data_IF_705991977158
#
_entry.id   IF_705991977158
#
_cell.length_a   1.000
_cell.length_b   1.000
_cell.length_c   1.000
_cell.angle_alpha   90.00
_cell.angle_beta   90.00
_cell.angle_gamma   90.00
#
_symmetry.space_group_name_H-M   'P 1'
#
loop_
_entity.id
_entity.type
_entity.pdbx_description
1 polymer ?
#
# COMPACT_ATOMS: atom_id res chain seq x y z
N UNK A 1 -38.80 49.80 -4.92
CA UNK A 1 -39.56 49.31 -6.66
C UNK A 1 -39.13 48.04 -7.09
N UNK A 2 -40.09 47.00 -7.19
CA UNK A 2 -39.74 46.15 -7.95
C UNK A 2 -39.29 46.20 -9.52
N UNK A 3 -38.37 46.63 -10.26
CA UNK A 3 -38.51 46.62 -11.56
C UNK A 3 -38.43 45.17 -11.65
N UNK A 4 -39.30 44.58 -12.20
CA UNK A 4 -39.43 43.10 -13.09
C UNK A 4 -39.21 43.06 -14.23
N UNK A 5 -37.99 42.84 -15.27
CA UNK A 5 -37.47 42.52 -16.16
C UNK A 5 -38.59 41.50 -17.04
N UNK A 6 -38.91 42.15 -17.58
CA UNK A 6 -39.49 41.42 -18.85
C UNK A 6 -38.68 40.21 -20.22
N UNK A 7 -39.04 39.25 -19.93
CA UNK A 7 -38.57 38.49 -21.04
C UNK A 7 -39.63 38.24 -22.20
N UNK A 8 -39.12 37.81 -23.18
CA UNK A 8 -39.99 37.98 -24.19
C UNK A 8 -39.86 36.74 -24.81
N UNK A 9 -41.07 35.30 -24.25
CA UNK A 9 -40.43 34.14 -24.99
C UNK A 9 -41.52 34.17 -26.37
N UNK A 10 -40.98 33.53 -27.62
CA UNK A 10 -41.49 33.04 -28.85
C UNK A 10 -42.69 32.11 -28.69
N UNK A 11 -44.01 32.54 -28.67
CA UNK A 11 -45.28 31.88 -28.68
C UNK A 11 -46.21 32.06 -27.40
N UNK A 12 -45.22 33.35 -26.25
CA UNK A 12 -45.79 33.13 -25.12
C UNK A 12 -46.05 34.63 -25.05
N UNK A 13 -45.59 35.32 -25.52
CA UNK A 13 -44.98 37.12 -25.31
C UNK A 13 -44.43 37.39 -24.37
N UNK A 14 -44.84 38.70 -23.55
CA UNK A 14 -43.76 39.05 -22.69
C UNK A 14 -43.85 38.10 -20.79
N UNK A 15 -42.79 37.70 -20.60
CA UNK A 15 -43.58 36.95 -19.77
C UNK A 15 -42.63 38.02 -18.24
N UNK A 16 -43.38 37.55 -16.85
CA UNK A 16 -42.10 37.97 -15.71
C UNK A 16 -41.30 37.30 -15.07
N UNK A 17 -39.86 37.87 -15.42
CA UNK A 17 -39.02 37.19 -14.55
C UNK A 17 -38.76 37.81 -13.61
N UNK A 18 -38.13 36.64 -12.39
CA UNK A 18 -37.76 37.85 -11.22
C UNK A 18 -36.26 37.95 -11.82
N UNK A 19 -35.77 39.25 -11.20
CA UNK A 19 -35.04 39.74 -11.36
C UNK A 19 -33.41 39.53 -10.94
N UNK A 20 -33.94 38.97 -9.55
CA UNK A 20 -33.01 38.22 -8.91
C UNK A 20 -32.67 37.14 -9.82
N UNK A 21 -31.80 36.11 -9.66
CA UNK A 21 -31.75 34.74 -9.94
C UNK A 21 -32.20 33.84 -9.45
N UNK A 22 -32.84 33.99 -8.29
CA UNK A 22 -33.77 32.88 -7.28
C UNK A 22 -35.12 32.62 -7.98
N UNK A 23 -35.88 31.71 -7.54
CA UNK A 23 -37.29 31.37 -8.01
C UNK A 23 -37.25 30.02 -6.86
N UNK A 24 -38.66 30.00 -6.88
CA UNK A 24 -38.98 28.68 -5.50
C UNK A 24 -38.48 27.45 -5.91
N UNK A 25 -38.84 26.11 -4.92
CA UNK A 25 -38.96 25.16 -5.35
C UNK A 25 -39.54 24.37 -6.04
N UNK A 26 -40.93 25.04 -5.81
CA UNK A 26 -42.49 24.72 -6.05
C UNK A 26 -42.41 25.02 -8.06
N UNK A 27 -41.52 26.30 -8.45
CA UNK A 27 -41.58 26.71 -9.93
C UNK A 27 -40.30 26.04 -10.28
N UNK A 28 -39.16 25.56 -9.59
CA UNK A 28 -38.41 24.31 -10.45
C UNK A 28 -38.89 23.15 -10.70
N UNK A 29 -39.62 22.35 -9.19
CA UNK A 29 -40.60 21.55 -9.85
C UNK A 29 -41.08 21.21 -10.66
N UNK A 30 -42.21 22.12 -11.00
CA UNK A 30 -42.92 22.62 -12.21
C UNK A 30 -42.46 22.40 -13.50
N UNK A 31 -41.25 22.92 -13.61
CA UNK A 31 -40.34 23.39 -14.72
C UNK A 31 -39.99 21.82 -15.04
N UNK A 32 -39.01 21.22 -14.36
CA UNK A 32 -37.99 20.23 -14.49
C UNK A 32 -39.54 19.18 -14.53
N UNK A 33 -40.10 18.52 -14.34
CA UNK A 33 -41.45 17.96 -14.62
C UNK A 33 -41.54 18.04 -15.99
N UNK A 34 -42.24 19.12 -16.32
CA UNK A 34 -42.52 19.51 -18.00
C UNK A 34 -41.60 19.37 -18.71
N UNK A 35 -39.82 19.48 -18.34
CA UNK A 35 -39.27 19.55 -19.32
C UNK A 35 -38.51 18.00 -19.55
N UNK A 36 -38.51 17.21 -17.92
CA UNK A 36 -37.84 15.66 -18.19
C UNK A 36 -38.96 15.20 -19.13
N UNK A 37 -40.50 14.93 -19.27
CA UNK A 37 -41.55 14.91 -20.47
C UNK A 37 -41.05 15.18 -21.86
N UNK A 38 -40.49 16.13 -21.89
CA UNK A 38 -40.47 16.69 -23.07
C UNK A 38 -38.84 15.92 -23.68
N UNK A 39 -38.24 15.98 -22.90
CA UNK A 39 -36.90 15.69 -22.76
C UNK A 39 -36.52 13.88 -22.93
N UNK A 40 -37.77 13.11 -22.79
CA UNK A 40 -37.80 12.01 -22.78
C UNK A 40 -38.81 11.13 -24.18
N UNK A 41 -39.47 12.24 -24.40
CA UNK A 41 -40.59 12.20 -26.14
C UNK A 41 -39.18 12.36 -26.94
N UNK A 42 -38.22 13.22 -26.68
CA UNK A 42 -37.19 13.64 -27.52
C UNK A 42 -36.53 12.63 -27.84
N UNK A 43 -35.76 12.03 -26.76
CA UNK A 43 -34.63 10.97 -26.53
C UNK A 43 -35.83 9.53 -27.15
N UNK A 44 -36.69 9.38 -26.98
CA UNK A 44 -37.05 7.84 -28.16
C UNK A 44 -37.17 8.25 -29.17
N UNK A 45 -36.07 7.83 -29.78
CA UNK A 45 -35.93 7.52 -31.45
C UNK A 45 -36.81 6.81 -31.73
N UNK A 46 -37.09 7.46 -32.96
CA UNK A 46 -38.03 6.53 -33.87
C UNK A 46 -37.60 5.52 -34.68
N UNK A 47 -36.00 5.23 -35.04
CA UNK A 47 -35.15 4.39 -35.13
C UNK A 47 -34.36 3.08 -34.00
N UNK A 48 -34.67 3.49 -32.80
CA UNK A 48 -34.27 3.01 -31.64
C UNK A 48 -34.18 1.11 -32.16
N UNK A 49 -32.93 0.98 -32.58
CA UNK A 49 -33.33 -0.71 -32.49
C UNK A 49 -33.26 -1.60 -31.35
N UNK A 50 -33.49 -1.13 -30.19
CA UNK A 50 -34.01 -1.64 -28.82
C UNK A 50 -35.36 -2.05 -29.07
N UNK A 51 -35.84 -3.46 -29.94
CA UNK A 51 -37.11 -3.87 -29.35
C UNK A 51 -38.22 -4.31 -27.93
N UNK A 52 -37.47 -3.10 -27.37
CA UNK A 52 -38.38 -3.37 -26.24
C UNK A 52 -38.66 -2.08 -25.75
N UNK A 53 -38.72 -0.73 -26.77
CA UNK A 53 -38.88 1.00 -26.48
C UNK A 53 -39.98 1.21 -27.54
N UNK A 54 -41.59 1.58 -27.05
CA UNK A 54 -42.25 1.84 -27.93
C UNK A 54 -42.12 2.86 -28.83
N UNK A 55 -42.65 2.56 -29.70
CA UNK A 55 -42.22 3.68 -31.15
C UNK A 55 -43.18 4.99 -30.70
N UNK A 56 -42.34 5.86 -31.39
CA UNK A 56 -43.49 7.56 -31.18
C UNK A 56 -44.71 7.04 -31.64
N UNK A 57 -45.92 7.93 -30.99
CA UNK A 57 -47.14 7.68 -30.76
C UNK A 57 -47.76 9.30 -31.20
N UNK A 58 -49.04 9.31 -32.03
CA UNK A 58 -50.01 10.42 -31.50
C UNK A 58 -50.29 10.97 -30.38
N UNK A 59 -49.99 9.88 -29.28
CA UNK A 59 -50.26 9.78 -27.67
C UNK A 59 -48.92 10.92 -26.74
N UNK A 60 -47.83 10.96 -27.26
CA UNK A 60 -46.24 11.41 -26.91
C UNK A 60 -46.50 12.68 -27.88
N UNK A 61 -46.76 13.40 -28.60
CA UNK A 61 -46.70 14.26 -29.48
C UNK A 61 -48.06 14.47 -28.41
N UNK A 62 -49.18 14.71 -28.26
CA UNK A 62 -50.01 15.10 -27.01
C UNK A 62 -49.67 15.38 -25.63
N UNK A 63 -48.58 14.33 -25.59
CA UNK A 63 -47.76 14.60 -23.87
C UNK A 63 -47.19 16.00 -24.38
N UNK A 64 -46.66 16.21 -25.47
CA UNK A 64 -45.54 16.82 -25.85
C UNK A 64 -46.20 18.23 -25.92
N UNK A 65 -47.29 18.38 -26.32
CA UNK A 65 -48.32 19.91 -26.03
C UNK A 65 -48.98 19.98 -24.63
N UNK A 66 -48.93 19.33 -24.08
CA UNK A 66 -49.54 19.19 -22.88
C UNK A 66 -48.29 19.50 -21.68
N UNK A 67 -47.39 19.21 -21.99
CA UNK A 67 -46.27 19.99 -20.92
C UNK A 67 -45.65 20.98 -21.63
N UNK A 68 -45.45 21.31 -22.61
CA UNK A 68 -45.73 22.60 -23.58
C UNK A 68 -46.52 24.01 -22.83
N UNK A 69 -47.52 23.53 -22.85
CA UNK A 69 -48.67 24.46 -22.12
C UNK A 69 -48.26 24.53 -20.84
N UNK A 70 -48.57 23.63 -20.17
CA UNK A 70 -47.93 23.62 -18.75
C UNK A 70 -46.45 24.97 -18.35
N UNK A 71 -45.33 24.29 -18.80
CA UNK A 71 -44.01 25.61 -19.17
C UNK A 71 -44.73 26.93 -19.50
N UNK A 72 -45.64 26.90 -20.35
CA UNK A 72 -45.77 28.09 -20.53
C UNK A 72 -47.25 29.12 -19.30
N UNK A 73 -47.97 28.81 -19.21
CA UNK A 73 -48.84 28.86 -18.03
C UNK A 73 -47.73 29.23 -16.45
N UNK A 74 -46.95 28.20 -16.35
CA UNK A 74 -45.76 28.20 -15.80
C UNK A 74 -44.76 29.74 -15.83
N UNK A 75 -44.78 30.25 -16.76
CA UNK A 75 -44.04 31.22 -17.44
C UNK A 75 -44.92 32.48 -17.08
N UNK A 76 -45.97 32.48 -17.53
CA UNK A 76 -47.28 33.00 -17.70
C UNK A 76 -47.60 33.32 -16.30
N UNK A 77 -47.88 32.96 -15.21
CA UNK A 77 -48.55 33.10 -14.12
C UNK A 77 -47.84 32.64 -12.56
N UNK A 78 -46.53 32.17 -12.61
CA UNK A 78 -45.61 31.55 -11.91
C UNK A 78 -46.21 30.43 -11.06
N UNK A 79 -45.82 30.29 -9.56
CA UNK A 79 -46.60 29.70 -8.91
C UNK A 79 -46.42 30.76 -7.54
N UNK A 80 -47.69 30.29 -6.65
CA UNK A 80 -47.83 31.07 -5.21
C UNK A 80 -46.84 30.48 -4.51
N UNK A 81 -46.22 30.69 -3.49
CA UNK A 81 -45.78 29.79 -2.49
C UNK A 81 -45.34 30.58 -0.88
N UNK A 82 -45.10 30.15 -0.04
CA UNK A 82 -44.50 30.55 1.13
C UNK A 82 -45.70 31.51 2.04
N UNK A 83 -45.54 31.57 3.08
CA UNK A 83 -46.52 32.50 4.05
C UNK A 83 -45.75 34.04 4.76
N UNK A 84 -46.05 34.85 3.96
CA UNK A 84 -47.43 35.14 3.40
C UNK A 84 -47.02 34.40 1.93
N UNK A 85 -48.56 34.58 1.21
CA UNK A 85 -48.02 33.82 -0.39
C UNK A 85 -47.32 34.93 -1.39
N UNK A 86 -46.45 34.40 -1.92
CA UNK A 86 -46.02 35.24 -2.96
C UNK A 86 -45.50 34.34 -4.38
N UNK A 87 -45.82 35.08 -5.13
CA UNK A 87 -45.88 34.49 -6.69
C UNK A 87 -44.09 34.67 -7.06
N UNK A 88 -43.92 33.09 -7.55
CA UNK A 88 -42.68 33.40 -8.03
C UNK A 88 -42.70 33.15 -9.23
N UNK A 89 -42.04 33.55 -10.08
CA UNK A 89 -41.33 32.99 -11.94
C UNK A 89 -40.04 31.79 -12.36
N UNK A 90 -40.53 32.07 -13.53
CA UNK A 90 -39.05 31.23 -13.86
C UNK A 90 -37.85 32.17 -13.48
N UNK A 91 -37.06 31.99 -13.78
CA UNK A 91 -35.40 32.40 -13.31
C UNK A 91 -35.03 32.51 -15.09
N UNK A 92 -34.34 34.07 -15.38
CA UNK A 92 -33.97 34.42 -16.98
C UNK A 92 -33.75 33.18 -17.32
N UNK A 93 -32.96 32.21 -16.96
CA UNK A 93 -31.77 31.13 -17.05
C UNK A 93 -33.24 30.43 -17.98
N UNK A 94 -34.25 29.65 -16.78
CA UNK A 94 -34.76 28.84 -17.23
C UNK A 94 -36.23 29.63 -18.47
N UNK A 95 -36.34 30.82 -18.57
CA UNK A 95 -37.21 31.68 -19.50
C UNK A 95 -36.11 31.46 -21.14
N UNK A 96 -34.94 31.59 -20.74
CA UNK A 96 -34.09 32.10 -22.05
C UNK A 96 -34.25 30.43 -22.51
N UNK A 97 -34.00 28.76 -21.69
CA UNK A 97 -34.02 27.87 -22.29
C UNK A 97 -35.19 27.54 -22.73
N UNK A 98 -36.45 27.78 -22.29
CA UNK A 98 -38.14 27.86 -22.32
C UNK A 98 -37.93 28.33 -23.88
N UNK A 99 -37.44 29.42 -24.32
CA UNK A 99 -37.46 30.16 -25.52
C UNK A 99 -36.73 29.41 -26.55
N UNK A 100 -35.62 28.67 -26.10
CA UNK A 100 -34.72 28.30 -27.22
C UNK A 100 -35.52 26.70 -27.61
N UNK A 101 -36.55 26.06 -26.37
CA UNK A 101 -36.98 24.76 -26.91
C UNK A 101 -38.54 25.09 -27.55
N UNK A 102 -39.16 26.46 -27.29
CA UNK A 102 -40.19 26.90 -27.84
C UNK A 102 -39.02 27.41 -29.53
N UNK A 103 -38.49 27.54 -29.97
CA UNK A 103 -37.97 27.99 -31.41
C UNK A 103 -37.72 26.84 -32.27
N UNK A 104 -37.42 25.76 -31.23
CA UNK A 104 -36.55 24.33 -31.71
C UNK A 104 -37.91 23.80 -32.23
N UNK A 105 -39.04 23.76 -31.72
CA UNK A 105 -39.85 23.16 -32.12
C UNK A 105 -41.41 23.60 -33.23
N UNK A 106 -41.13 24.92 -33.18
CA UNK A 106 -41.23 25.92 -34.36
C UNK A 106 -40.59 25.77 -35.44
N UNK A 107 -39.34 25.54 -34.96
CA UNK A 107 -38.42 25.05 -36.58
C UNK A 107 -38.73 23.67 -37.11
N UNK A 108 -39.32 22.83 -36.59
CA UNK A 108 -39.79 21.53 -36.86
C UNK A 108 -41.17 21.48 -37.09
N UNK A 109 -41.83 22.67 -37.73
CA UNK A 109 -43.53 22.97 -37.68
C UNK A 109 -44.35 22.31 -36.77
N UNK A 110 -43.85 22.19 -35.48
CA UNK A 110 -44.92 22.92 -34.48
C UNK A 110 -44.94 23.69 -33.36
N UNK A 111 -46.44 24.21 -33.77
CA UNK A 111 -47.10 25.46 -33.38
C UNK A 111 -48.14 24.74 -32.25
N UNK A 112 -47.66 26.16 -31.26
CA UNK A 112 -48.72 25.56 -30.19
C UNK A 112 -50.12 25.79 -29.90
N UNK A 113 -51.29 25.98 -30.00
CA UNK A 113 -52.41 26.43 -30.15
C UNK A 113 -52.99 25.64 -31.55
N UNK A 114 -52.42 25.04 -32.20
CA UNK A 114 -52.68 24.71 -33.66
C UNK A 114 -53.58 22.84 -32.83
N UNK A 115 -54.49 22.64 -33.40
CA UNK A 115 -54.91 21.68 -33.34
C UNK A 115 -54.57 20.56 -34.92
N UNK A 116 -53.69 19.78 -34.43
CA UNK A 116 -53.27 18.47 -35.16
C UNK A 116 -54.12 17.27 -35.55
N UNK A 117 -55.23 17.12 -36.84
CA UNK A 117 -55.36 16.39 -37.12
C UNK A 117 -55.02 14.75 -37.31
N UNK A 118 -53.75 15.08 -38.10
CA UNK A 118 -53.05 14.09 -38.81
C UNK A 118 -51.48 14.28 -38.54
N UNK A 119 -50.46 13.40 -38.62
CA UNK A 119 -49.10 13.66 -39.05
C UNK A 119 -48.06 13.96 -37.91
N UNK A 120 -48.99 14.18 -36.45
CA UNK A 120 -48.26 14.24 -35.05
C UNK A 120 -46.85 13.34 -35.44
N UNK A 121 -46.92 12.04 -35.45
CA UNK A 121 -45.65 11.38 -35.46
C UNK A 121 -44.20 11.84 -36.52
N UNK A 122 -44.99 12.65 -37.06
CA UNK A 122 -43.88 12.91 -38.48
C UNK A 122 -43.14 14.15 -38.21
N UNK A 123 -44.35 14.84 -37.43
CA UNK A 123 -43.34 16.09 -36.38
C UNK A 123 -42.54 15.73 -35.46
N UNK A 124 -42.71 14.68 -34.79
CA UNK A 124 -41.97 14.68 -33.82
C UNK A 124 -40.33 14.09 -34.30
N UNK A 125 -40.88 12.85 -35.15
CA UNK A 125 -39.63 12.75 -35.92
C UNK A 125 -38.73 13.75 -36.59
N UNK A 126 -39.25 14.97 -37.58
CA UNK A 126 -39.07 15.73 -38.00
C UNK A 126 -38.29 16.77 -36.58
N UNK A 127 -38.58 17.08 -35.70
CA UNK A 127 -38.15 17.62 -34.81
C UNK A 127 -36.85 16.80 -33.91
N UNK A 128 -36.99 15.69 -33.95
CA UNK A 128 -35.77 14.86 -33.03
C UNK A 128 -34.81 14.67 -34.31
N UNK A 129 -35.33 14.68 -35.61
CA UNK A 129 -34.12 15.08 -36.93
C UNK A 129 -32.91 16.11 -36.42
N UNK A 130 -33.42 16.93 -35.70
CA UNK A 130 -32.70 18.53 -35.58
C UNK A 130 -31.71 18.20 -34.25
N UNK A 131 -31.54 17.11 -33.69
CA UNK A 131 -30.91 16.85 -32.59
C UNK A 131 -29.44 16.88 -33.23
N UNK A 132 -28.95 17.02 -33.98
CA UNK A 132 -27.22 17.05 -34.65
C UNK A 132 -27.60 18.33 -35.30
N UNK A 133 -28.54 19.98 -35.15
CA UNK A 133 -28.24 21.16 -34.87
C UNK A 133 -27.98 21.79 -33.92
N UNK A 134 -27.94 21.19 -33.05
CA UNK A 134 -28.09 21.83 -31.31
C UNK A 134 -29.38 21.40 -30.17
N UNK A 135 -30.17 21.05 -31.40
CA UNK A 135 -31.44 20.83 -30.06
C UNK A 135 -31.11 19.58 -28.69
N UNK A 136 -30.65 18.79 -29.02
CA UNK A 136 -29.50 18.27 -28.12
C UNK A 136 -29.20 18.80 -27.05
N UNK A 137 -28.43 19.92 -27.15
CA UNK A 137 -27.41 21.09 -26.57
C UNK A 137 -28.61 21.56 -25.67
N UNK A 138 -29.58 22.22 -26.63
CA UNK A 138 -30.79 23.11 -25.81
C UNK A 138 -31.67 22.18 -24.64
N UNK A 139 -32.03 20.93 -24.92
CA UNK A 139 -32.34 20.10 -24.13
C UNK A 139 -31.53 19.64 -23.01
N UNK A 140 -30.53 19.33 -23.10
CA UNK A 140 -29.47 19.68 -22.03
C UNK A 140 -29.74 20.32 -21.50
N UNK A 141 -29.24 21.46 -21.74
CA UNK A 141 -29.30 22.49 -20.52
C UNK A 141 -30.76 22.53 -20.24
N UNK A 142 -31.73 22.49 -20.97
CA UNK A 142 -32.84 22.89 -20.29
C UNK A 142 -32.91 21.58 -19.03
N UNK A 143 -32.46 20.46 -19.27
CA UNK A 143 -32.50 19.38 -17.91
C UNK A 143 -31.57 19.62 -17.05
N UNK A 144 -30.56 20.38 -17.34
CA UNK A 144 -29.39 21.03 -16.27
C UNK A 144 -29.87 21.70 -15.67
N UNK A 145 -30.60 23.06 -15.29
CA UNK A 145 -30.82 23.44 -15.14
C UNK A 145 -30.82 23.57 -13.33
N UNK A 146 -29.53 23.86 -12.60
CA UNK A 146 -29.29 23.44 -11.11
C UNK A 146 -30.00 24.12 -10.27
N UNK A 147 -30.81 22.98 -9.41
CA UNK A 147 -31.19 23.42 -8.51
C UNK A 147 -30.53 24.36 -7.30
N UNK A 148 -29.54 24.93 -7.77
CA UNK A 148 -28.95 26.28 -6.86
C UNK A 148 -29.74 27.53 -7.37
N UNK A 149 -30.92 27.73 -7.98
CA UNK A 149 -31.24 28.68 -8.46
C UNK A 149 -32.56 29.03 -7.47
N UNK A 150 -32.91 28.16 -6.32
CA UNK A 150 -33.92 28.13 -5.11
C UNK A 150 -33.22 28.74 -3.88
N UNK A 151 -31.73 28.89 -3.93
CA UNK A 151 -31.21 29.14 -2.74
C UNK A 151 -30.95 30.49 -2.54
N UNK A 152 -31.03 30.65 -1.43
CA UNK A 152 -30.70 32.31 -0.94
C UNK A 152 -29.09 32.78 -1.28
N UNK A 153 -28.86 33.81 -1.51
CA UNK A 153 -27.56 34.01 -1.59
C UNK A 153 -26.73 33.19 -0.41
N UNK A 154 -27.39 33.68 1.09
CA UNK A 154 -26.82 32.98 1.99
C UNK A 154 -26.56 31.86 1.96
N UNK A 155 -27.79 30.34 1.36
CA UNK A 155 -27.48 29.09 1.35
C UNK A 155 -26.54 29.09 0.35
N UNK A 156 -26.91 29.27 -0.95
CA UNK A 156 -25.48 28.88 -1.91
C UNK A 156 -23.71 29.28 -1.00
N UNK A 157 -23.59 30.37 -0.18
CA UNK A 157 -22.72 30.92 0.47
C UNK A 157 -22.28 29.84 1.60
N UNK A 158 -23.21 29.18 1.92
CA UNK A 158 -23.60 28.06 3.09
C UNK A 158 -23.26 27.02 2.70
N UNK A 159 -23.85 26.46 1.71
CA UNK A 159 -24.16 24.79 1.39
C UNK A 159 -22.60 24.84 0.21
N UNK A 160 -22.37 25.59 -0.61
CA UNK A 160 -21.60 25.70 -1.89
C UNK A 160 -20.01 25.39 -0.97
N UNK A 161 -19.75 26.58 -0.22
CA UNK A 161 -18.54 26.95 0.57
C UNK A 161 -18.03 26.09 1.59
N UNK A 162 -19.29 26.12 2.10
CA UNK A 162 -18.88 24.47 3.86
C UNK A 162 -18.94 23.34 2.82
N UNK A 163 -19.77 22.91 1.96
CA UNK A 163 -19.64 21.69 1.39
C UNK A 163 -18.59 21.20 0.78
N UNK A 164 -17.85 22.55 -0.50
CA UNK A 164 -16.55 22.02 -1.00
C UNK A 164 -15.54 21.99 -0.27
N UNK A 165 -15.20 22.65 0.91
CA UNK A 165 -14.31 23.25 1.93
C UNK A 165 -14.50 21.36 2.60
N UNK A 166 -15.53 21.20 3.02
CA UNK A 166 -15.85 19.77 3.76
C UNK A 166 -15.20 18.51 2.65
N UNK A 167 -15.49 18.12 1.38
CA UNK A 167 -15.41 17.26 0.24
C UNK A 167 -13.69 17.72 0.05
N UNK A 168 -13.28 18.82 -0.05
CA UNK A 168 -11.44 18.88 0.02
C UNK A 168 -10.86 18.30 1.29
N UNK A 169 -11.50 18.68 2.43
CA UNK A 169 -10.92 17.75 3.51
C UNK A 169 -11.10 16.19 4.12
N UNK A 170 -11.93 16.25 3.46
CA UNK A 170 -12.61 14.87 3.85
C UNK A 170 -11.50 13.59 2.71
N UNK A 171 -10.90 14.29 1.42
CA UNK A 171 -10.06 13.51 0.66
C UNK A 171 -9.11 14.09 1.17
N UNK A 172 -8.45 15.06 1.40
CA UNK A 172 -7.09 15.11 2.35
C UNK A 172 -7.12 13.71 3.82
N UNK A 173 -7.86 13.80 4.63
CA UNK A 173 -8.11 12.64 5.67
C UNK A 173 -8.18 11.30 5.40
N UNK A 174 -8.75 11.02 4.04
CA UNK A 174 -8.61 9.79 4.04
C UNK A 174 -7.25 9.31 3.19
N UNK A 175 -6.94 10.74 2.71
CA UNK A 175 -5.48 10.22 1.92
C UNK A 175 -4.56 9.75 3.27
N UNK A 176 -4.18 11.00 4.02
CA UNK A 176 -3.56 10.69 5.47
C UNK A 176 -3.86 9.19 6.27
N UNK A 177 -5.01 9.18 6.73
CA UNK A 177 -5.10 7.82 6.67
C UNK A 177 -4.71 6.76 6.10
N UNK A 178 -5.17 6.67 5.09
CA UNK A 178 -4.05 5.47 4.03
C UNK A 178 -2.81 5.50 4.68
N UNK A 179 -1.62 7.05 4.07
CA UNK A 179 -0.92 6.88 4.72
C UNK A 179 -0.22 6.44 5.92
N UNK A 180 -1.17 6.54 6.88
CA UNK A 180 -0.91 6.49 8.18
C UNK A 180 -1.28 5.11 8.34
N UNK A 181 -1.49 4.49 8.17
CA UNK A 181 -2.27 2.65 8.01
C UNK A 181 -0.93 2.13 7.22
N UNK A 182 -0.24 2.44 6.58
CA UNK A 182 0.20 1.70 5.20
C UNK A 182 2.01 1.52 6.57
N UNK A 183 1.96 3.26 6.72
CA UNK A 183 3.19 3.41 7.32
C UNK A 183 3.42 2.25 9.01
N UNK A 184 2.39 2.05 9.38
CA UNK A 184 1.99 1.70 10.72
C UNK A 184 2.62 -0.07 10.28
N UNK A 185 1.97 -0.47 9.31
CA UNK A 185 1.70 -1.76 8.87
C UNK A 185 3.27 -2.26 8.59
N UNK A 186 3.66 -1.34 7.87
CA UNK A 186 5.65 -1.61 7.49
C UNK A 186 6.19 -1.46 8.94
N UNK A 187 5.92 -0.84 9.63
CA UNK A 187 6.65 -0.65 11.09
C UNK A 187 6.49 -2.07 11.95
N UNK A 188 5.01 -2.34 11.81
CA UNK A 188 4.64 -3.65 12.19
C UNK A 188 5.37 -4.94 11.62
N UNK A 189 5.19 -5.05 10.56
CA UNK A 189 5.53 -5.48 9.46
C UNK A 189 7.43 -5.60 9.73
N UNK A 190 8.06 -4.86 9.70
CA UNK A 190 9.75 -4.38 10.00
C UNK A 190 9.99 -4.93 11.26
N UNK A 191 8.95 -4.90 12.79
CA UNK A 191 9.26 -5.38 13.97
C UNK A 191 9.45 -6.61 13.91
N UNK A 192 8.04 -7.45 13.39
CA UNK A 192 7.94 -9.21 13.00
C UNK A 192 9.53 -9.57 12.32
N UNK A 193 9.97 -8.97 11.55
CA UNK A 193 11.09 -9.39 10.62
C UNK A 193 12.22 -9.30 12.25
N UNK A 194 12.37 -7.96 12.36
CA UNK A 194 13.28 -7.73 13.54
C UNK A 194 13.15 -8.80 14.66
N UNK A 195 11.85 -9.16 15.03
CA UNK A 195 11.79 -10.25 15.98
C UNK A 195 11.80 -11.32 15.53
N UNK A 196 12.34 -11.91 14.67
CA UNK A 196 12.72 -13.52 13.53
C UNK A 196 13.75 -13.25 13.57
N UNK A 197 14.58 -12.12 13.68
CA UNK A 197 15.63 -12.05 13.46
C UNK A 197 16.50 -12.23 14.72
N UNK A 198 15.69 -11.81 15.71
CA UNK A 198 16.30 -11.76 17.36
C UNK A 198 15.71 -13.00 18.17
N UNK A 199 14.66 -13.68 17.63
CA UNK A 199 13.97 -15.17 18.40
C UNK A 199 15.87 -15.94 17.96
N UNK A 200 16.53 -15.67 17.35
CA UNK A 200 17.85 -16.67 17.64
C UNK A 200 18.07 -16.75 18.83
N UNK A 201 17.78 -17.98 19.37
CA UNK A 201 18.52 -18.66 20.64
C UNK A 201 19.31 -19.14 20.78
N UNK A 202 20.50 -18.35 21.36
CA UNK A 202 21.47 -18.49 21.57
C UNK A 202 21.55 -19.71 22.88
N UNK A 203 21.52 -20.76 21.74
CA UNK A 203 21.14 -22.53 23.21
C UNK A 203 22.12 -22.03 23.96
N UNK A 204 22.94 -21.86 23.87
CA UNK A 204 24.07 -21.33 24.66
C UNK A 204 24.97 -20.14 24.87
N UNK A 205 24.17 -19.60 26.28
CA UNK A 205 25.17 -18.18 25.78
C UNK A 205 26.14 -18.35 26.82
N UNK A 206 27.39 -19.02 25.73
CA UNK A 206 28.41 -19.80 26.02
C UNK A 206 29.05 -18.70 26.97
N UNK A 207 28.97 -19.07 28.05
CA UNK A 207 29.89 -18.55 29.41
C UNK A 207 31.55 -18.85 28.49
N UNK A 208 32.17 -17.65 28.47
CA UNK A 208 33.26 -18.02 27.92
C UNK A 208 34.10 -18.58 29.01
N UNK A 209 34.01 -19.81 29.06
CA UNK A 209 34.79 -20.96 29.85
C UNK A 209 35.55 -21.34 28.34
N UNK A 210 36.69 -20.83 28.06
CA UNK A 210 37.76 -21.54 28.08
C UNK A 210 37.72 -22.19 28.73
N UNK A 211 38.19 -24.00 28.26
CA UNK A 211 38.13 -25.03 29.17
C UNK A 211 38.00 -25.28 30.73
N UNK A 212 36.91 -25.55 31.26
CA UNK A 212 37.20 -25.57 32.51
C UNK A 212 38.05 -26.17 32.91
N UNK A 213 39.27 -25.75 34.02
CA UNK A 213 40.12 -26.48 33.93
C UNK A 213 40.18 -27.88 34.97
N UNK A 214 39.02 -27.89 34.96
CA UNK A 214 38.34 -29.08 35.95
C UNK A 214 37.50 -29.85 34.64
N UNK A 215 37.40 -30.83 34.75
CA UNK A 215 36.97 -32.27 33.97
C UNK A 215 35.22 -32.40 33.29
N UNK A 216 35.81 -33.37 31.95
CA UNK A 216 34.43 -33.40 31.54
C UNK A 216 34.07 -33.24 30.15
N UNK A 217 34.53 -31.91 29.10
CA UNK A 217 33.81 -31.94 28.00
C UNK A 217 34.88 -31.90 26.44
N UNK A 218 36.14 -32.05 26.62
CA UNK A 218 36.76 -32.79 25.99
C UNK A 218 37.94 -34.07 26.51
N UNK A 219 38.28 -34.90 26.09
CA UNK A 219 38.89 -35.72 26.66
C UNK A 219 40.24 -34.87 26.56
N UNK A 220 40.77 -34.47 28.02
CA UNK A 220 41.83 -33.39 27.97
C UNK A 220 43.09 -33.68 27.95
N UNK A 221 43.45 -35.19 27.79
CA UNK A 221 44.28 -35.64 27.19
C UNK A 221 44.63 -35.21 25.68
N UNK A 222 43.52 -35.37 25.11
CA UNK A 222 43.94 -35.07 22.82
C UNK A 222 44.20 -33.64 22.90
N UNK A 223 43.21 -32.85 23.53
CA UNK A 223 44.01 -31.38 23.66
C UNK A 223 44.85 -31.02 24.29
N UNK A 224 45.44 -31.70 25.31
CA UNK A 224 46.88 -31.42 25.64
C UNK A 224 48.25 -32.25 24.73
N UNK A 225 47.48 -33.05 24.80
CA UNK A 225 48.61 -33.74 23.86
C UNK A 225 48.54 -32.76 22.37
N UNK A 226 47.76 -32.57 21.55
CA UNK A 226 47.86 -31.30 20.42
C UNK A 226 48.34 -30.08 20.94
N UNK A 227 48.45 -29.62 22.21
CA UNK A 227 49.03 -28.47 22.94
C UNK A 227 50.62 -28.73 22.50
N UNK A 228 51.13 -30.25 23.37
CA UNK A 228 52.18 -30.42 23.44
C UNK A 228 53.06 -30.43 21.99
N UNK A 229 51.80 -31.17 21.28
CA UNK A 229 52.31 -31.21 19.89
C UNK A 229 53.04 -30.24 19.19
N UNK A 230 52.19 -28.90 19.34
CA UNK A 230 52.39 -27.46 19.26
C UNK A 230 53.54 -26.57 19.29
N UNK A 231 53.85 -27.30 20.89
CA UNK A 231 55.35 -26.72 21.62
C UNK A 231 56.01 -27.18 21.31
N UNK A 232 56.03 -28.44 20.90
CA UNK A 232 57.27 -29.16 20.70
C UNK A 232 57.70 -28.48 19.19
N UNK A 233 56.76 -28.25 17.84
CA UNK A 233 56.96 -28.02 17.03
C UNK A 233 57.43 -26.30 17.35
N UNK A 234 57.23 -25.61 18.04
CA UNK A 234 57.54 -23.88 17.87
C UNK A 234 59.23 -24.44 18.71
N UNK A 235 59.88 -25.50 19.22
CA UNK A 235 60.62 -25.73 19.96
C UNK A 235 61.42 -26.66 18.87
N UNK A 236 61.34 -26.61 17.35
CA UNK A 236 62.01 -27.25 16.66
C UNK A 236 62.51 -29.40 17.00
N UNK A 237 61.55 -29.67 17.67
CA UNK A 237 61.27 -30.74 17.92
C UNK A 237 61.62 -31.80 16.28
N UNK A 238 61.90 -33.12 16.38
CA UNK A 238 61.94 -33.95 15.31
C UNK A 238 60.81 -34.33 14.58
N UNK A 239 59.62 -34.25 13.49
CA UNK A 239 58.56 -34.51 12.48
C UNK A 239 58.26 -35.97 13.00
N UNK A 240 58.96 -36.88 13.36
CA UNK A 240 58.23 -37.99 13.53
C UNK A 240 58.14 -38.46 14.70
N UNK A 241 58.14 -37.66 15.79
CA UNK A 241 57.02 -38.13 17.14
C UNK A 241 55.52 -36.95 17.65
N UNK A 242 55.52 -36.26 16.48
CA UNK A 242 54.30 -35.64 16.46
C UNK A 242 53.66 -36.49 15.19
N UNK A 243 54.23 -37.26 14.35
CA UNK A 243 53.17 -38.58 13.27
C UNK A 243 52.97 -39.23 14.30
N UNK A 244 53.15 -39.99 15.12
CA UNK A 244 53.47 -40.80 16.14
C UNK A 244 52.62 -40.56 17.50
N UNK A 245 52.47 -39.57 17.82
CA UNK A 245 51.45 -38.99 18.71
C UNK A 245 50.54 -38.23 18.07
N UNK A 246 50.04 -37.66 16.32
CA UNK A 246 48.87 -37.76 16.20
C UNK A 246 47.66 -39.25 15.61
N UNK A 247 48.45 -39.95 15.35
CA UNK A 247 48.10 -41.55 15.47
C UNK A 247 47.73 -41.99 16.20
N UNK A 248 48.16 -41.38 17.52
CA UNK A 248 47.52 -41.94 18.78
C UNK A 248 46.48 -41.25 18.91
N UNK A 249 46.71 -39.64 19.05
CA UNK A 249 45.02 -39.32 19.25
C UNK A 249 43.90 -39.65 17.79
N UNK A 250 44.31 -40.33 17.00
CA UNK A 250 43.17 -40.89 15.98
C UNK A 250 43.16 -41.90 16.46
N UNK A 251 43.61 -43.01 17.31
CA UNK A 251 43.59 -44.12 18.21
C UNK A 251 42.47 -44.00 19.52
N UNK A 252 43.19 -42.78 19.83
CA UNK A 252 42.00 -42.26 21.48
C UNK A 252 40.82 -42.28 20.84
N UNK A 253 40.83 -41.05 19.46
CA UNK A 253 39.47 -40.40 19.11
C UNK A 253 38.30 -41.59 19.01
N UNK A 254 38.71 -42.85 17.89
CA UNK A 254 38.09 -43.83 17.84
C UNK A 254 38.01 -44.73 19.09
N UNK A 255 38.46 -45.00 19.93
CA UNK A 255 38.17 -45.07 21.08
C UNK A 255 36.95 -44.59 21.94
N UNK A 256 37.10 -43.27 21.93
CA UNK A 256 36.17 -42.14 22.54
C UNK A 256 34.64 -42.22 21.90
N UNK A 257 34.67 -42.36 20.60
CA UNK A 257 33.38 -42.91 19.72
C UNK A 257 32.91 -44.15 20.25
N UNK A 258 33.64 -45.30 20.40
CA UNK A 258 33.17 -46.65 20.71
C UNK A 258 32.84 -46.58 21.77
N UNK A 259 33.15 -45.93 23.10
CA UNK A 259 32.49 -45.69 24.48
C UNK A 259 31.71 -45.09 23.86
N UNK A 260 31.55 -43.88 23.50
CA UNK A 260 29.90 -43.20 23.64
C UNK A 260 29.05 -43.92 22.74
N UNK A 261 29.16 -45.01 21.65
CA UNK A 261 28.31 -45.53 21.46
C UNK A 261 27.90 -46.50 22.53
N UNK A 262 28.53 -46.96 23.61
CA UNK A 262 28.35 -48.17 24.42
C UNK A 262 27.61 -47.32 25.27
N UNK A 263 27.79 -46.05 25.86
CA UNK A 263 27.48 -45.03 26.94
C UNK A 263 25.62 -45.19 26.44
N UNK A 264 25.70 -44.81 24.93
CA UNK A 264 24.64 -44.21 24.44
C UNK A 264 23.49 -45.62 24.52
N UNK A 265 24.16 -46.83 24.20
CA UNK A 265 23.42 -48.14 24.09
C UNK A 265 22.92 -48.31 26.02
N UNK A 266 23.93 -48.16 26.73
CA UNK A 266 23.50 -48.33 28.23
C UNK A 266 22.51 -47.60 28.46
N UNK A 267 22.34 -46.48 28.35
CA UNK A 267 21.39 -45.11 28.81
C UNK A 267 20.39 -45.24 28.09
N UNK A 268 20.37 -45.60 27.06
CA UNK A 268 19.14 -45.81 26.57
C UNK A 268 18.56 -44.66 25.98
N UNK A 269 19.86 -43.79 25.44
CA UNK A 269 19.56 -42.67 24.43
C UNK A 269 19.98 -43.17 22.75
N UNK A 270 19.45 -42.17 22.47
CA UNK A 270 20.28 -42.27 21.13
C UNK A 270 21.50 -41.77 20.76
N UNK A 271 22.25 -42.79 20.16
CA UNK A 271 23.89 -42.29 19.60
C UNK A 271 23.71 -40.67 19.27
N UNK A 272 22.62 -39.99 18.69
CA UNK A 272 22.85 -38.68 18.00
C UNK A 272 22.49 -37.27 18.96
N UNK A 273 21.99 -37.97 20.69
CA UNK A 273 22.25 -37.24 21.52
C UNK A 273 23.61 -37.18 22.26
N UNK A 274 24.36 -37.81 22.48
CA UNK A 274 25.76 -38.19 22.96
C UNK A 274 26.62 -37.94 22.04
N UNK A 275 26.24 -38.39 20.86
CA UNK A 275 27.44 -37.83 19.08
C UNK A 275 26.90 -35.96 19.21
N UNK A 276 26.13 -35.54 19.23
CA UNK A 276 26.00 -34.22 19.14
C UNK A 276 26.62 -33.73 20.00
N UNK A 277 27.45 -34.04 21.23
CA UNK A 277 28.21 -33.08 22.09
C UNK A 277 29.94 -33.60 20.95
N UNK A 278 29.67 -34.23 20.18
CA UNK A 278 31.79 -34.53 19.50
C UNK A 278 31.19 -34.46 18.00
N UNK A 279 30.20 -34.14 17.52
CA UNK A 279 30.22 -34.23 15.94
C UNK A 279 30.62 -33.15 14.88
N UNK A 280 30.67 -31.77 15.23
CA UNK A 280 31.50 -31.18 14.18
C UNK A 280 32.51 -30.88 14.28
N UNK A 281 33.44 -30.81 14.83
CA UNK A 281 34.57 -31.10 15.33
C UNK A 281 35.17 -31.98 14.47
N UNK A 282 34.52 -32.95 14.86
CA UNK A 282 35.31 -34.94 14.72
C UNK A 282 35.20 -35.07 12.98
N UNK A 283 33.70 -34.46 12.42
CA UNK A 283 33.30 -34.60 10.69
C UNK A 283 34.77 -34.04 10.30
N UNK A 284 34.25 -32.53 10.56
CA UNK A 284 35.53 -31.74 9.85
C UNK A 284 37.34 -32.67 10.55
N UNK A 285 37.52 -32.79 11.43
CA UNK A 285 38.77 -33.83 11.55
C UNK A 285 38.79 -34.54 10.48
N UNK A 286 37.96 -36.15 10.45
CA UNK A 286 37.97 -36.66 9.78
C UNK A 286 37.85 -36.39 8.50
N UNK A 287 36.85 -35.58 7.53
CA UNK A 287 37.35 -35.17 6.87
C UNK A 287 38.73 -34.91 5.99
N UNK A 288 39.42 -34.02 6.80
CA UNK A 288 40.59 -33.33 6.40
C UNK A 288 41.93 -34.70 6.82
N UNK A 289 41.60 -35.35 7.91
CA UNK A 289 42.51 -36.93 7.50
C UNK A 289 42.16 -37.64 6.27
N UNK A 290 40.98 -37.84 5.93
CA UNK A 290 40.64 -38.58 4.65
C UNK A 290 41.26 -37.91 3.08
N UNK A 291 40.98 -36.64 3.03
CA UNK A 291 40.99 -36.33 2.05
C UNK A 291 42.43 -35.88 2.20
N UNK A 292 42.73 -34.67 3.13
CA UNK A 292 44.53 -34.18 2.71
C UNK A 292 45.72 -35.18 3.10
N UNK A 293 45.50 -35.95 4.48
CA UNK A 293 46.57 -37.02 4.96
C UNK A 293 46.80 -38.04 4.03
N UNK A 294 45.89 -38.63 2.96
CA UNK A 294 45.50 -39.80 2.77
C UNK A 294 46.26 -39.45 1.06
N UNK A 295 46.16 -38.53 0.49
CA UNK A 295 46.26 -38.07 -1.26
C UNK A 295 47.72 -37.87 -1.24
N UNK A 296 48.26 -38.42 -1.96
CA UNK A 296 49.61 -38.84 -2.11
C UNK A 296 50.14 -37.28 -2.77
N UNK A 297 49.34 -36.81 -3.36
CA UNK A 297 49.66 -35.66 -3.99
C UNK A 297 49.67 -33.52 -3.68
N UNK A 298 48.93 -33.83 -2.52
CA UNK A 298 48.88 -32.52 -1.81
C UNK A 298 49.97 -31.52 -1.90
N UNK A 299 49.46 -30.34 -2.35
CA UNK A 299 51.05 -29.30 -1.88
C UNK A 299 50.84 -28.92 -0.94
N UNK A 300 52.45 -29.38 -0.35
CA UNK A 300 52.70 -29.63 0.95
C UNK A 300 53.09 -30.97 1.21
N UNK A 301 52.97 -32.29 0.58
CA UNK A 301 53.83 -33.04 1.18
C UNK A 301 54.98 -32.95 -0.04
N UNK A 302 56.64 -32.71 0.54
CA UNK A 302 57.76 -33.53 -0.40
C UNK A 302 57.47 -34.68 -0.40
N UNK A 303 57.76 -35.55 -1.62
CA UNK A 303 58.01 -36.75 -1.91
C UNK A 303 59.37 -37.33 -0.84
N UNK A 304 59.72 -36.67 -0.42
CA UNK A 304 61.39 -36.95 0.46
C UNK A 304 60.57 -36.91 2.15
N UNK A 305 59.72 -38.51 2.48
CA UNK A 305 59.23 -38.76 3.99
C UNK A 305 60.04 -37.85 5.56
N UNK A 306 60.16 -36.02 4.95
CA UNK A 306 60.41 -35.91 6.72
C UNK A 306 59.57 -34.55 7.25
N UNK A 307 59.50 -33.31 6.33
CA UNK A 307 59.25 -32.22 6.57
C UNK A 307 57.97 -31.64 5.87
N UNK A 308 56.95 -32.31 6.60
CA UNK A 308 55.29 -31.50 6.34
C UNK A 308 55.60 -29.74 6.67
N UNK A 309 55.81 -29.11 5.52
CA UNK A 309 56.18 -27.84 5.53
C UNK A 309 54.53 -27.55 6.55
N UNK A 310 55.29 -25.99 6.65
CA UNK A 310 54.74 -24.55 7.98
C UNK A 310 53.01 -24.97 7.21
N UNK A 311 52.84 -24.32 6.37
CA UNK A 311 51.48 -24.14 5.17
C UNK A 311 50.92 -25.35 5.40
N UNK A 312 51.22 -26.73 5.40
CA UNK A 312 50.43 -28.07 5.94
C UNK A 312 49.52 -27.25 6.73
N UNK A 313 50.55 -27.49 8.04
CA UNK A 313 50.38 -27.18 9.33
C UNK A 313 49.12 -26.08 9.86
N UNK A 314 49.20 -24.89 9.09
CA UNK A 314 48.70 -23.41 9.00
C UNK A 314 47.04 -24.19 8.62
N UNK A 315 46.91 -25.26 7.23
CA UNK A 315 46.04 -25.90 6.84
C UNK A 315 45.14 -26.43 7.81
N UNK A 316 45.52 -27.14 8.63
CA UNK A 316 45.19 -28.09 9.89
C UNK A 316 44.75 -27.02 10.85
N UNK A 317 45.81 -26.36 11.04
CA UNK A 317 45.22 -25.59 12.34
C UNK A 317 44.01 -24.65 12.05
N UNK A 318 43.92 -24.39 10.87
CA UNK A 318 42.45 -23.30 10.21
C UNK A 318 41.18 -24.18 10.44
N UNK A 319 41.12 -25.44 10.34
CA UNK A 319 40.43 -26.26 9.89
C UNK A 319 40.14 -26.69 11.71
N UNK A 320 41.13 -26.97 12.29
CA UNK A 320 40.83 -27.13 13.86
C UNK A 320 40.11 -26.26 14.89
N UNK A 321 40.50 -25.07 14.34
CA UNK A 321 40.33 -23.88 15.32
C UNK A 321 38.91 -23.36 14.76
N UNK A 322 38.99 -23.62 13.13
CA UNK A 322 37.21 -23.33 12.70
C UNK A 322 36.32 -24.27 13.17
N UNK A 323 36.56 -25.55 13.69
CA UNK A 323 35.54 -26.14 14.12
C UNK A 323 35.79 -26.47 15.63
N UNK A 324 36.47 -25.17 16.30
CA UNK A 324 36.23 -25.36 17.74
C UNK A 324 35.56 -23.81 18.02
N UNK A 325 35.87 -23.27 17.03
CA UNK A 325 35.00 -21.46 16.99
C UNK A 325 33.82 -21.96 16.49
N UNK A 326 33.44 -23.43 15.38
CA UNK A 326 32.17 -23.43 15.04
C UNK A 326 31.20 -24.14 16.64
N UNK A 327 32.12 -24.59 17.06
CA UNK A 327 31.50 -24.96 18.69
C UNK A 327 31.48 -23.83 19.65
N UNK A 328 32.02 -22.82 19.83
CA UNK A 328 32.23 -21.65 21.18
C UNK A 328 31.17 -20.66 20.22
N UNK A 329 30.81 -20.68 18.99
CA UNK A 329 29.70 -19.74 18.27
C UNK A 329 28.28 -20.36 18.74
N UNK A 330 27.47 -19.53 19.51
CA UNK A 330 26.45 -20.41 19.22
C UNK A 330 25.23 -20.38 17.86
N UNK A 331 25.29 -21.62 16.97
CA UNK A 331 24.41 -21.55 15.70
C UNK A 331 23.29 -21.28 16.26
N UNK A 332 22.70 -20.52 15.61
CA UNK A 332 21.07 -19.99 15.86
C UNK A 332 20.39 -21.77 15.60
N UNK A 333 19.40 -22.01 15.72
CA UNK A 333 18.64 -23.48 14.97
C UNK A 333 16.73 -22.43 15.00
N UNK A 334 17.08 -21.73 13.74
CA UNK A 334 15.57 -21.14 13.37
C UNK A 334 14.77 -22.36 13.38
N UNK A 335 13.71 -22.24 13.89
CA UNK A 335 12.62 -23.50 13.95
C UNK A 335 11.98 -23.02 12.07
N UNK A 336 11.42 -24.27 11.38
CA UNK A 336 10.74 -24.20 10.40
C UNK A 336 9.78 -23.09 10.19
N UNK A 337 8.90 -22.69 11.42
CA UNK A 337 8.04 -21.85 11.71
C UNK A 337 8.53 -20.13 11.38
N UNK A 338 9.89 -19.74 11.97
CA UNK A 338 10.76 -18.81 11.45
C UNK A 338 10.32 -18.71 10.38
N UNK A 339 11.03 -19.74 9.22
CA UNK A 339 10.66 -19.57 7.95
C UNK A 339 9.98 -19.09 7.12
N UNK A 340 8.91 -19.92 7.71
CA UNK A 340 7.70 -19.59 7.16
C UNK A 340 6.97 -18.17 7.54
N UNK A 341 7.03 -17.72 8.43
CA UNK A 341 6.99 -16.07 8.84
C UNK A 341 7.56 -15.06 8.20
N UNK A 342 9.22 -15.58 8.28
CA UNK A 342 9.71 -14.61 7.22
C UNK A 342 9.46 -14.11 6.14
N UNK A 343 9.15 -15.61 5.53
CA UNK A 343 8.14 -15.59 3.86
C UNK A 343 7.08 -14.61 3.70
N UNK A 344 6.35 -15.01 4.74
CA UNK A 344 5.00 -14.11 4.71
C UNK A 344 5.14 -12.93 5.45
N UNK A 345 6.13 -12.34 5.88
CA UNK A 345 6.34 -10.85 6.24
C UNK A 345 6.87 -10.12 4.72
N UNK A 346 8.04 -11.06 4.18
CA UNK A 346 8.34 -10.46 3.33
C UNK A 346 7.25 -10.07 2.16
N UNK A 347 6.26 -10.69 1.76
CA UNK A 347 5.31 -10.91 1.25
C UNK A 347 4.15 -9.67 1.28
N UNK A 348 4.31 -9.34 3.02
CA UNK A 348 3.22 -8.52 3.32
C UNK A 348 4.19 -7.03 3.30
N UNK A 349 5.49 -6.99 3.26
CA UNK A 349 6.34 -6.10 3.25
C UNK A 349 6.48 -5.60 1.72
N UNK A 350 6.40 -6.77 0.88
CA UNK A 350 6.33 -5.95 -0.20
C UNK A 350 5.17 -5.81 -0.97
N UNK A 351 3.81 -5.70 -0.40
CA UNK A 351 2.84 -5.65 -0.62
C UNK A 351 2.41 -3.76 -0.33
N UNK A 352 2.98 -3.54 1.20
CA UNK A 352 3.50 -2.43 1.81
C UNK A 352 3.75 -1.47 0.34
N UNK A 353 5.07 -1.98 0.20
CA UNK A 353 6.15 -1.09 -1.05
C UNK A 353 4.74 -0.59 -1.74
N UNK A 354 4.66 -1.65 -2.09
CA UNK A 354 3.80 -1.05 -3.62
C UNK A 354 2.31 0.29 -2.96
N UNK A 355 2.04 -0.64 -2.05
CA UNK A 355 0.77 0.98 -0.90
C UNK A 355 1.47 2.28 -0.74
N UNK A 356 2.50 2.09 -0.78
CA UNK A 356 3.71 3.21 -0.07
C UNK A 356 4.06 4.01 -1.60
N UNK A 357 4.40 3.55 -2.43
CA UNK A 357 4.33 4.15 -4.18
C UNK A 357 3.75 4.47 -4.70
N UNK A 358 2.25 3.93 -4.06
CA UNK A 358 0.98 4.45 -5.17
C UNK A 358 0.51 5.74 -4.06
N UNK A 359 0.73 5.84 -2.45
CA UNK A 359 0.23 7.11 -2.11
C UNK A 359 1.07 8.09 -2.32
N UNK A 360 2.26 7.48 -1.85
CA UNK A 360 3.48 8.48 -3.00
C UNK A 360 4.74 8.54 -3.80
N UNK A 361 4.04 8.50 -4.61
CA UNK A 361 4.65 8.57 -6.58
C UNK A 361 5.76 9.49 -6.56
N UNK A 362 6.47 9.89 -5.79
CA UNK A 362 7.87 10.70 -5.89
C UNK A 362 8.47 9.33 -4.82
N UNK A 363 8.19 9.12 -4.05
CA UNK A 363 9.44 7.86 -3.17
C UNK A 363 8.96 6.59 -3.42
N UNK A 364 9.33 6.10 -4.50
CA UNK A 364 9.73 5.02 -5.10
C UNK A 364 11.24 4.27 -4.94
N UNK A 365 11.10 2.75 -5.14
CA UNK A 365 12.46 1.59 -4.84
C UNK A 365 13.23 2.49 -5.06
N UNK A 366 13.28 2.96 -6.77
CA UNK A 366 14.38 3.51 -7.34
C UNK A 366 15.07 4.73 -6.66
N UNK A 367 14.57 5.39 -5.84
CA UNK A 367 14.65 6.48 -5.10
C UNK A 367 15.53 6.46 -4.20
N UNK A 368 16.84 6.42 -3.93
CA UNK A 368 18.32 6.26 -3.07
C UNK A 368 17.57 7.33 -1.47
N UNK A 369 17.83 6.62 -0.17
CA UNK A 369 17.59 7.40 0.62
C UNK A 369 15.69 7.43 1.08
N UNK A 370 14.82 6.98 0.57
CA UNK A 370 13.42 6.39 0.64
C UNK A 370 13.55 6.09 1.06
N UNK A 371 12.33 5.68 2.23
CA UNK A 371 11.52 4.67 2.58
C UNK A 371 11.40 3.19 2.09
N UNK A 372 10.72 3.58 0.80
CA UNK A 372 10.82 2.95 -0.31
C UNK A 372 11.72 1.69 -1.06
N UNK A 373 12.97 2.68 -1.32
CA UNK A 373 14.17 2.21 -1.34
C UNK A 373 14.26 1.12 0.07
N UNK A 374 14.99 1.65 1.29
CA UNK A 374 14.91 0.54 2.12
C UNK A 374 14.12 -0.21 2.44
N UNK A 375 12.84 -0.63 2.36
CA UNK A 375 12.10 -1.78 2.37
C UNK A 375 12.46 -2.27 1.10
N UNK A 376 12.61 -2.28 -0.11
CA UNK A 376 13.05 -2.59 -1.28
C UNK A 376 14.25 -3.94 -1.08
N UNK A 377 15.75 -2.73 -0.35
CA UNK A 377 16.41 -3.59 -0.04
C UNK A 377 16.52 -4.84 0.61
N UNK A 378 15.49 -4.81 1.95
CA UNK A 378 14.94 -5.63 2.84
C UNK A 378 14.29 -6.66 2.23
N UNK A 379 13.83 -6.21 1.31
CA UNK A 379 13.04 -7.56 0.33
C UNK A 379 13.76 -8.74 -0.55
N UNK A 380 14.97 -7.43 -0.88
CA UNK A 380 15.60 -8.34 -2.12
C UNK A 380 17.15 -8.86 -0.66
N UNK A 381 17.33 -8.66 0.06
CA UNK A 381 18.00 -9.25 1.39
C UNK A 381 17.37 -10.74 1.85
N UNK A 382 16.17 -10.93 1.50
CA UNK A 382 15.46 -11.90 2.60
C UNK A 382 15.05 -12.78 0.86
N UNK A 383 14.90 -12.02 -0.20
CA UNK A 383 14.34 -13.13 -1.64
C UNK A 383 15.75 -13.95 -1.64
N UNK A 384 17.55 -13.12 -1.77
CA UNK A 384 18.38 -13.70 -1.93
C UNK A 384 18.89 -15.01 -1.31
N UNK A 385 18.39 -14.99 0.43
CA UNK A 385 18.44 -15.74 0.92
C UNK A 385 17.69 -16.73 1.03
N UNK A 386 16.30 -16.93 0.10
CA UNK A 386 15.47 -18.00 -0.06
C UNK A 386 15.49 -18.60 -2.00
N UNK A 387 16.55 -18.06 -2.72
CA UNK A 387 16.93 -18.27 -4.10
C UNK A 387 16.54 -19.93 -4.24
N UNK A 388 15.94 -20.22 -5.35
CA UNK A 388 15.73 -21.60 -5.80
C UNK A 388 14.61 -22.09 -4.56
N UNK A 389 13.59 -21.40 -3.86
CA UNK A 389 13.16 -21.87 -2.75
C UNK A 389 11.75 -21.87 -2.48
N UNK A 390 10.77 -22.94 -2.87
CA UNK A 390 9.48 -22.72 -2.69
C UNK A 390 8.45 -23.10 -1.52
N UNK A 391 8.17 -21.75 -0.61
CA UNK A 391 7.89 -22.17 0.58
C UNK A 391 7.06 -23.48 1.33
N UNK A 392 6.66 -24.03 -0.30
CA UNK A 392 5.48 -25.52 -0.07
C UNK A 392 5.93 -26.75 -0.32
N UNK A 393 7.33 -26.63 -1.20
CA UNK A 393 8.05 -27.71 -1.90
C UNK A 393 9.88 -28.28 -0.66
N UNK A 394 10.43 -26.35 -0.80
CA UNK A 394 11.06 -27.01 0.40
C UNK A 394 11.09 -27.39 1.63
N UNK A 395 12.01 -28.44 1.85
CA UNK A 395 12.21 -29.31 2.94
C UNK A 395 12.70 -28.63 4.32
N UNK A 396 12.04 -29.10 5.38
CA UNK A 396 12.20 -28.35 6.83
C UNK A 396 13.65 -27.38 7.08
N UNK A 397 14.86 -28.86 6.66
CA UNK A 397 15.89 -28.19 6.40
C UNK A 397 16.46 -27.06 5.70
N UNK A 398 15.89 -27.63 4.18
CA UNK A 398 16.35 -26.16 3.53
C UNK A 398 15.85 -24.87 3.65
N UNK A 399 14.94 -24.68 4.25
CA UNK A 399 14.16 -23.50 5.05
C UNK A 399 14.94 -23.11 6.13
N UNK A 400 15.76 -23.60 6.80
CA UNK A 400 16.21 -23.67 8.06
C UNK A 400 17.88 -23.09 7.75
N UNK A 401 18.00 -23.79 6.87
CA UNK A 401 19.75 -23.36 6.24
C UNK A 401 19.45 -22.05 5.53
N UNK A 402 18.55 -21.80 4.95
CA UNK A 402 18.08 -19.99 4.47
C UNK A 402 17.69 -18.98 5.26
N UNK A 403 17.12 -19.63 6.03
CA UNK A 403 17.01 -18.51 7.16
C UNK A 403 18.16 -18.32 7.92
N UNK A 404 18.87 -19.54 7.95
CA UNK A 404 20.30 -19.32 8.86
C UNK A 404 21.53 -18.58 8.09
N UNK A 405 21.23 -18.78 7.03
CA UNK A 405 21.94 -17.71 5.82
C UNK A 405 22.09 -16.49 6.09
N UNK A 406 20.38 -15.83 5.94
CA UNK A 406 20.12 -14.69 6.33
C UNK A 406 20.34 -13.92 7.61
N UNK A 407 20.68 -14.81 8.78
CA UNK A 407 20.61 -14.43 9.85
C UNK A 407 22.37 -14.33 9.98
N UNK A 408 23.27 -15.60 9.28
CA UNK A 408 24.53 -15.63 9.63
C UNK A 408 25.28 -14.67 8.42
N UNK A 409 24.75 -14.32 7.74
CA UNK A 409 25.44 -12.77 6.96
C UNK A 409 25.64 -11.93 7.88
N UNK A 410 24.78 -11.61 8.86
CA UNK A 410 25.06 -10.98 9.84
C UNK A 410 26.01 -11.30 11.15
N UNK A 411 26.53 -12.11 10.93
CA UNK A 411 27.77 -12.55 11.59
C UNK A 411 29.00 -13.01 11.16
N UNK A 412 29.06 -14.12 10.32
CA UNK A 412 30.02 -14.74 9.95
C UNK A 412 31.50 -14.50 9.60
N UNK A 413 31.18 -12.97 8.64
CA UNK A 413 31.77 -12.26 7.84
C UNK A 413 33.25 -11.53 8.70
N UNK A 414 32.83 -11.45 10.06
CA UNK A 414 33.74 -10.90 10.93
C UNK A 414 35.30 -11.39 11.22
N UNK A 415 35.22 -12.69 10.90
CA UNK A 415 36.17 -13.87 11.54
C UNK A 415 37.42 -13.46 10.25
N UNK A 416 37.60 -13.31 9.07
CA UNK A 416 38.32 -13.18 8.10
C UNK A 416 38.77 -12.27 7.88
N UNK A 417 40.13 -11.91 7.54
CA UNK A 417 40.62 -10.74 7.15
C UNK A 417 40.54 -10.41 5.78
N UNK A 418 39.74 -10.93 4.80
CA UNK A 418 38.96 -10.01 3.22
C UNK A 418 37.37 -10.73 3.91
N UNK A 419 36.92 -9.81 5.15
CA UNK A 419 35.70 -9.73 4.89
C UNK A 419 35.43 -8.38 4.17
N UNK A 420 34.30 -8.53 3.65
CA UNK A 420 33.33 -7.69 2.37
C UNK A 420 33.00 -6.83 3.09
N UNK A 421 32.88 -5.48 2.73
CA UNK A 421 31.90 -4.42 3.80
C UNK A 421 30.81 -4.47 3.73
N UNK A 422 29.93 -5.82 3.97
CA UNK A 422 28.39 -5.73 4.03
C UNK A 422 28.14 -6.76 5.41
N UNK A 423 29.13 -7.10 6.34
CA UNK A 423 28.93 -7.49 7.15
C UNK A 423 27.94 -6.93 8.19
N UNK A 424 26.40 -7.25 8.40
CA UNK A 424 25.86 -6.59 9.10
C UNK A 424 24.78 -5.63 8.34
N UNK A 425 25.08 -5.60 7.46
CA UNK A 425 24.22 -4.44 6.19
C UNK A 425 22.76 -4.84 6.44
N UNK A 426 22.04 -5.99 6.36
CA UNK A 426 20.65 -6.67 6.68
C UNK A 426 20.66 -6.51 7.77
N UNK A 427 21.03 -5.99 9.40
CA UNK A 427 20.36 -5.56 10.54
C UNK A 427 20.66 -3.83 10.29
N UNK A 428 21.72 -3.51 9.49
CA UNK A 428 21.65 -2.00 9.34
C UNK A 428 20.41 -1.63 8.43
N UNK A 429 20.30 -2.54 7.49
CA UNK A 429 19.32 -2.10 6.78
C UNK A 429 18.02 -1.84 7.11
N UNK A 430 17.66 -3.08 7.92
CA UNK A 430 16.30 -2.91 8.96
C UNK A 430 15.97 -1.83 9.76
N UNK A 431 17.35 -1.84 10.56
CA UNK A 431 17.19 -0.69 11.58
C UNK A 431 17.26 0.51 10.53
N UNK A 432 17.61 0.92 9.84
CA UNK A 432 17.45 2.15 8.53
C UNK A 432 16.07 1.64 8.23
N UNK A 433 15.78 1.11 8.08
CA UNK A 433 14.10 0.88 7.44
C UNK A 433 13.34 1.24 8.58
N UNK A 434 13.44 0.83 9.87
CA UNK A 434 12.18 1.15 11.13
C UNK A 434 12.76 2.76 11.51
N UNK A 435 13.91 3.19 11.39
CA UNK A 435 14.04 4.52 11.29
C UNK A 435 13.49 5.47 10.33
N UNK A 436 13.56 5.11 9.22
CA UNK A 436 12.80 5.90 8.13
C UNK A 436 11.31 5.85 8.66
N UNK A 437 10.77 4.64 8.51
CA UNK A 437 9.41 4.45 8.72
C UNK A 437 9.15 5.22 10.42
N UNK A 438 9.45 5.11 11.24
CA UNK A 438 9.26 5.77 12.16
C UNK A 438 9.15 7.34 12.30
N UNK A 439 9.96 8.09 11.52
CA UNK A 439 10.51 9.42 10.66
C UNK A 439 8.74 9.93 10.02
N UNK A 440 8.61 9.00 9.13
CA UNK A 440 7.87 8.89 8.03
C UNK A 440 6.14 9.08 8.91
N UNK A 441 6.01 7.90 10.17
CA UNK A 441 4.82 7.97 10.73
C UNK A 441 4.90 9.40 11.75
N UNK A 442 5.97 9.82 12.20
CA UNK A 442 5.69 10.91 13.55
C UNK A 442 5.48 12.59 12.20
N UNK A 443 5.75 12.26 10.90
CA UNK A 443 5.52 13.47 9.65
C UNK A 443 4.22 13.18 9.82
N UNK A 444 3.59 12.26 9.30
CA UNK A 444 2.25 12.02 8.65
C UNK A 444 1.20 12.19 10.36
N UNK A 445 1.25 11.99 11.19
CA UNK A 445 0.64 12.09 12.44
C UNK A 445 1.02 13.89 12.59
N UNK A 446 2.06 14.84 12.13
CA UNK A 446 1.70 15.82 12.35
C UNK A 446 1.17 16.39 11.29
N UNK A 447 0.91 16.16 9.92
CA UNK A 447 0.09 16.63 8.70
C UNK A 447 -1.08 16.25 9.18
N UNK A 448 -1.71 15.11 9.81
CA UNK A 448 -3.08 15.07 10.24
C UNK A 448 -3.60 16.04 11.52
N UNK A 449 -2.43 16.97 12.01
CA UNK A 449 -2.35 17.46 13.53
C UNK A 449 -2.84 18.89 12.92
N UNK A 450 -1.90 19.17 11.43
CA UNK A 450 -2.23 20.73 11.16
C UNK A 450 -3.43 20.41 10.07
N UNK A 451 -3.97 19.89 9.37
CA UNK A 451 -5.03 19.33 9.00
C UNK A 451 -6.01 19.40 9.33
N UNK A 452 -6.00 18.94 11.01
CA UNK A 452 -7.22 19.30 11.80
C UNK A 452 -7.67 20.65 12.64
N UNK A 453 -6.41 21.53 12.72
CA UNK A 453 -5.75 23.41 13.03
C UNK A 453 -6.84 23.65 11.65
N UNK A 454 -6.32 23.48 10.03
CA UNK A 454 -6.84 24.37 9.05
C UNK A 454 -8.23 23.54 9.11
N UNK A 455 -8.84 22.84 9.59
CA UNK A 455 -10.23 22.41 9.71
C UNK A 455 -11.19 23.11 11.02
N UNK A 456 -10.35 23.55 11.70
CA UNK A 456 -11.12 24.85 12.67
C UNK A 456 -10.72 25.95 12.62
N UNK A 457 -9.72 26.35 11.92
CA UNK A 457 -9.90 28.14 11.47
C UNK A 457 -10.86 27.79 10.18
N UNK A 458 -11.10 26.96 9.42
CA UNK A 458 -12.05 26.57 7.99
C UNK A 458 -13.36 27.31 8.39
N UNK A 459 -13.72 26.43 9.86
CA UNK A 459 -14.82 26.39 10.39
C UNK A 459 -15.38 27.54 11.08
N UNK A 460 -14.11 28.33 11.94
CA UNK A 460 -14.22 29.73 12.50
C UNK A 460 -14.25 30.51 11.58
N UNK A 461 -13.86 30.24 10.72
CA UNK A 461 -14.08 31.04 9.00
C UNK A 461 -15.41 31.51 8.44
N UNK A 462 -15.57 30.41 8.24
CA UNK A 462 -17.20 30.07 7.67
C UNK A 462 -18.32 30.79 8.63
N UNK A 463 -17.87 30.46 9.93
CA UNK A 463 -19.01 31.11 10.72
C UNK A 463 -19.26 32.44 10.91
N UNK A 464 -18.20 33.23 11.10
CA UNK A 464 -17.64 34.82 10.56
C UNK A 464 -18.11 35.23 9.05
N UNK A 465 -18.11 34.10 7.99
CA UNK A 465 -18.84 34.60 7.16
C UNK A 465 -20.54 34.40 7.26
N UNK A 466 -20.51 33.71 7.76
CA UNK A 466 -21.69 33.66 7.92
C UNK A 466 -22.97 34.94 8.57
N UNK A 467 -21.98 34.82 10.11
CA UNK A 467 -22.31 36.26 10.47
C UNK A 467 -22.48 37.56 9.65
N UNK A 468 -21.72 37.70 8.67
CA UNK A 468 -21.48 39.00 8.33
C UNK A 468 -22.56 39.01 7.02
N UNK A 469 -22.49 37.97 6.60
CA UNK A 469 -23.90 37.70 5.62
C UNK A 469 -25.27 38.04 6.04
N UNK A 470 -25.49 37.81 7.52
CA UNK A 470 -26.96 37.69 8.24
C UNK A 470 -27.11 39.44 8.64
N UNK A 471 -26.00 40.24 9.12
CA UNK A 471 -25.68 41.32 9.16
C UNK A 471 -25.92 42.50 8.03
N UNK A 472 -25.90 41.79 6.62
CA UNK A 472 -25.92 42.52 5.41
C UNK A 472 -27.54 42.30 5.25
N UNK A 473 -28.24 40.93 5.00
CA UNK A 473 -29.31 40.42 4.86
C UNK A 473 -30.09 41.42 5.90
N UNK A 474 -29.55 41.41 7.52
CA UNK A 474 -30.32 42.63 8.23
C UNK A 474 -30.59 44.01 7.66
N UNK A 475 -29.92 44.46 7.08
CA UNK A 475 -29.29 45.66 7.07
C UNK A 475 -30.27 46.37 5.18
N UNK A 476 -30.16 45.18 4.20
CA UNK A 476 -31.35 45.08 3.61
C UNK A 476 -32.44 45.30 3.76
N UNK A 477 -32.62 44.68 4.55
CA UNK A 477 -34.23 44.28 5.32
C UNK A 477 -34.68 45.39 5.92
N UNK A 478 -34.01 46.28 6.98
CA UNK A 478 -34.10 47.55 7.13
C UNK A 478 -34.09 48.69 6.24
N UNK A 479 -33.22 48.65 5.29
CA UNK A 479 -32.68 49.88 4.10
C UNK A 479 -34.44 49.29 3.41
N UNK A 480 -34.99 48.55 3.29
CA UNK A 480 -36.37 48.13 2.33
C UNK A 480 -37.81 48.88 3.32
N UNK A 481 -37.79 48.54 4.51
CA UNK A 481 -38.48 49.29 5.76
C UNK A 481 -38.48 50.33 5.62
N UNK A 482 -37.78 50.91 5.36
CA UNK A 482 -37.93 52.85 5.29
C UNK A 482 -38.08 53.34 3.86
#
# INVERSE_FOLDING_TARGET
>A
MNMSANFTIDGIGSVPSNVAEYTSGSVVKAYLESINIIAEIFNRRSSNPNSSDSPLSDTDFDNLIAAMNKLRDLAKNGVTDGNPPLTFYLTAEMATNLDLVFKSLKAAGIVLDVTYPSGKTTLLESWQSLAGFGVQQIMNAATSVSTSSTRTLQSMVELEYVKQGNDLLAVKFQALEQSLKTTQGILDTLALIQGISNQVTITNKGDFAFPPTNNWQIPSTAVAQIQQAFNQIANGQDSSDLINRMRNFQTTYNNDIATAKQNAAANGTTFSTEFSKLTNASKIMNDVVLHEWTKSEGSGKDSSTENMKIEYYTKIYKVVASAQFTQVFPVATPTSTAATELLAAKQKLYQRLVDLEAISPANTRSVEGTLASMIFKVVQDISSAFLGLDASTATPEQLKTAVSKWIIDNQDQKISSQAGNNVGSIQDRITQAITAAQSLNDTEKENVRNYQFVFQQFYQSASTVLQKVTQIVEKLAQGISR
#
